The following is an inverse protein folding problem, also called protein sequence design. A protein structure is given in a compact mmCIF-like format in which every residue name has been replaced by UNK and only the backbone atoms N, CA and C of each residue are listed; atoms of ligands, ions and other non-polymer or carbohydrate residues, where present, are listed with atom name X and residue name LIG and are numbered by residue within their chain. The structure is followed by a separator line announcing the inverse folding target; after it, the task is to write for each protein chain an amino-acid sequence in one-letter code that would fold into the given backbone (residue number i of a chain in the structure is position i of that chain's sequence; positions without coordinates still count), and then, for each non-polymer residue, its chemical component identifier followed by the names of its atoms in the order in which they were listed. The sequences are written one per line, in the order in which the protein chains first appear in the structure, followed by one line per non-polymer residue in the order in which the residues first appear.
data_IF_893852855198
#
_entry.id   IF_893852855198
#
_cell.length_a   1.000
_cell.length_b   1.000
_cell.length_c   1.000
_cell.angle_alpha   90.00
_cell.angle_beta   90.00
_cell.angle_gamma   90.00
#
_symmetry.space_group_name_H-M   'P 1'
#
loop_
_entity.id
_entity.type
_entity.pdbx_description
1 polymer ?
#
# COMPACT_ATOMS: atom_id res chain seq x y z
N UNK A 1 2.34 -13.94 54.75
CA UNK A 1 2.09 -13.99 53.31
C UNK A 1 1.62 -13.29 52.23
N UNK A 2 2.68 -12.08 51.76
CA UNK A 2 2.02 -10.91 51.37
C UNK A 2 2.01 -10.92 49.73
N UNK A 3 0.72 -11.10 49.35
CA UNK A 3 0.59 -11.20 47.69
C UNK A 3 0.47 -9.79 47.49
N UNK A 4 1.80 -9.27 46.32
CA UNK A 4 1.31 -8.14 45.83
C UNK A 4 0.53 -8.09 45.02
N UNK A 5 0.04 -6.98 44.97
CA UNK A 5 -1.02 -6.36 43.79
C UNK A 5 -0.58 -6.18 42.48
N UNK A 6 -0.89 -6.30 41.14
CA UNK A 6 -0.16 -5.73 39.73
C UNK A 6 -0.54 -4.36 39.72
N UNK A 7 0.46 -3.86 39.85
CA UNK A 7 0.81 -2.18 39.54
C UNK A 7 0.22 -2.08 38.24
N UNK A 8 -0.75 -1.40 37.84
CA UNK A 8 -1.40 -0.83 36.66
C UNK A 8 0.06 0.31 36.44
N UNK A 9 0.72 -0.14 35.42
CA UNK A 9 1.44 0.42 34.48
C UNK A 9 0.69 1.22 33.96
N UNK A 10 0.70 2.43 34.18
CA UNK A 10 0.33 3.57 32.97
C UNK A 10 0.82 3.74 31.80
N UNK A 11 0.36 3.19 30.91
CA UNK A 11 0.72 3.66 29.67
C UNK A 11 0.83 4.40 28.77
N UNK A 12 1.99 5.36 29.17
CA UNK A 12 2.38 7.24 28.35
C UNK A 12 1.99 7.14 27.67
N UNK A 13 0.74 7.91 27.14
CA UNK A 13 0.16 8.78 26.20
C UNK A 13 1.27 8.85 24.63
N UNK A 14 1.85 8.17 24.04
CA UNK A 14 2.99 8.11 22.96
C UNK A 14 1.61 7.26 21.71
N UNK A 15 1.52 6.45 21.62
CA UNK A 15 0.64 5.56 21.15
C UNK A 15 -0.38 6.22 20.08
N UNK A 16 -0.77 7.28 20.23
CA UNK A 16 -2.39 7.93 19.92
C UNK A 16 -1.76 8.19 18.35
N UNK A 17 -0.57 8.55 17.80
CA UNK A 17 -0.29 9.53 17.00
C UNK A 17 0.35 8.21 15.77
N UNK A 18 0.93 6.87 15.88
CA UNK A 18 0.96 6.29 14.81
C UNK A 18 -0.31 5.53 14.12
N UNK A 19 0.14 6.11 12.81
CA UNK A 19 -0.96 5.46 11.60
C UNK A 19 0.04 3.31 11.94
N UNK A 20 -0.89 2.90 12.88
CA UNK A 20 -0.33 1.43 12.98
C UNK A 20 -0.69 0.06 13.20
N UNK A 21 -1.76 0.47 12.14
CA UNK A 21 -1.98 -0.75 11.82
C UNK A 21 -2.58 -0.67 10.42
N UNK A 22 -1.33 -1.54 9.29
CA UNK A 22 -1.85 -1.55 7.75
C UNK A 22 -3.16 -1.93 7.32
N UNK A 23 -3.69 -3.13 8.18
CA UNK A 23 -4.93 -3.58 8.11
C UNK A 23 -6.00 -2.71 8.04
N UNK A 24 -6.19 -1.34 8.99
CA UNK A 24 -7.00 -0.30 9.39
C UNK A 24 -6.62 0.46 8.01
N UNK A 25 -5.86 0.46 7.34
CA UNK A 25 -5.33 1.75 6.16
C UNK A 25 -6.27 0.71 5.06
N UNK A 26 -5.98 -0.24 4.57
CA UNK A 26 -6.19 -1.09 3.86
C UNK A 26 -8.12 -0.73 4.01
N UNK A 27 -8.29 -2.14 4.75
CA UNK A 27 -9.86 -1.62 4.68
C UNK A 27 -10.66 0.12 4.83
N UNK A 28 -10.03 0.91 5.22
CA UNK A 28 -10.42 2.43 5.04
C UNK A 28 -10.46 2.78 3.27
N UNK A 29 -8.96 2.47 2.57
CA UNK A 29 -9.75 2.47 1.21
C UNK A 29 -9.98 1.52 0.30
N UNK A 30 -10.24 0.24 1.04
CA UNK A 30 -10.53 -0.60 0.19
C UNK A 30 -12.88 -0.50 0.11
N UNK A 31 -13.08 0.28 1.43
CA UNK A 31 -14.41 0.30 1.25
C UNK A 31 -14.76 1.50 0.72
N UNK A 32 -13.95 2.73 0.97
CA UNK A 32 -14.16 3.94 -0.04
C UNK A 32 -14.35 3.53 -1.46
N UNK A 33 -13.17 2.79 -2.02
CA UNK A 33 -13.10 1.97 -3.36
C UNK A 33 -14.01 1.34 -3.44
N UNK A 34 -14.91 0.43 -2.77
CA UNK A 34 -16.15 -0.67 -3.14
C UNK A 34 -17.31 0.39 -3.23
N UNK A 35 -17.65 1.99 -1.93
CA UNK A 35 -18.52 2.91 -2.09
C UNK A 35 -18.10 3.07 -4.04
N UNK A 36 -16.77 3.61 -4.28
CA UNK A 36 -17.40 4.69 -5.59
C UNK A 36 -17.45 3.79 -6.98
N UNK A 37 -16.67 3.09 -7.04
CA UNK A 37 -17.11 2.10 -8.41
C UNK A 37 -17.26 0.91 -8.26
N UNK A 38 -17.75 0.25 -6.94
CA UNK A 38 -18.51 -0.98 -6.79
C UNK A 38 -17.81 -2.21 -6.89
N UNK A 39 -18.22 -3.14 -5.94
CA UNK A 39 -17.10 -4.45 -5.93
C UNK A 39 -17.06 -4.79 -7.17
N UNK A 40 -18.17 -5.52 -7.83
CA UNK A 40 -18.06 -5.92 -9.46
C UNK A 40 -17.35 -5.11 -10.27
N UNK A 41 -16.82 -4.39 -10.42
CA UNK A 41 -15.92 -3.34 -11.09
C UNK A 41 -14.70 -3.02 -10.56
N UNK A 42 -14.36 -3.37 -9.50
CA UNK A 42 -12.93 -3.18 -8.96
C UNK A 42 -11.86 -4.35 -9.70
N UNK A 43 -11.17 -3.62 -10.73
CA UNK A 43 -10.57 -4.73 -11.40
C UNK A 43 -8.83 -4.01 -11.14
N UNK A 44 -8.08 -5.15 -10.67
CA UNK A 44 -6.81 -4.67 -10.43
C UNK A 44 -5.99 -5.62 -10.98
N UNK A 45 -4.66 -5.22 -11.32
CA UNK A 45 -3.58 -5.99 -12.15
C UNK A 45 -3.64 -7.75 -12.21
N UNK A 46 -3.25 -7.84 -13.32
CA UNK A 46 -3.32 -9.21 -13.26
C UNK A 46 -1.47 -9.86 -13.11
N UNK A 47 -0.71 -8.67 -13.23
CA UNK A 47 0.53 -8.88 -13.85
C UNK A 47 1.19 -7.56 -12.63
N UNK A 48 2.42 -8.02 -12.55
CA UNK A 48 3.59 -6.50 -11.70
C UNK A 48 4.77 -7.27 -12.46
N UNK A 49 5.23 -5.88 -13.29
CA UNK A 49 6.89 -6.08 -13.71
C UNK A 49 7.65 -5.50 -12.64
N UNK A 50 8.58 -5.60 -12.56
CA UNK A 50 9.71 -4.62 -11.31
C UNK A 50 10.71 -4.41 -12.47
N UNK A 51 11.04 -3.10 -12.44
CA UNK A 51 12.09 -2.84 -13.18
C UNK A 51 13.53 -2.51 -11.96
N UNK A 52 14.40 -3.63 -11.88
CA UNK A 52 15.26 -3.86 -11.42
C UNK A 52 16.85 -2.60 -12.08
N UNK A 53 17.65 -2.50 -11.21
CA UNK A 53 18.97 -1.41 -11.71
C UNK A 53 19.14 -0.44 -11.09
N UNK A 54 20.39 0.51 -11.13
CA UNK A 54 20.75 1.38 -10.59
C UNK A 54 20.29 2.59 -10.75
N UNK A 55 20.20 3.76 -9.64
CA UNK A 55 19.73 5.04 -10.16
C UNK A 55 20.99 5.04 -12.17
N UNK A 56 19.82 6.29 -12.53
CA UNK A 56 20.40 6.47 -14.10
C UNK A 56 21.03 5.00 -15.31
N UNK A 57 20.28 3.81 -14.68
CA UNK A 57 20.50 2.83 -15.62
C UNK A 57 19.38 3.09 -17.03
N UNK A 58 18.71 3.98 -16.80
CA UNK A 58 17.67 3.49 -18.40
C UNK A 58 16.14 3.14 -18.09
N UNK A 59 15.61 2.78 -16.65
CA UNK A 59 14.39 2.15 -16.74
C UNK A 59 13.70 3.06 -17.17
N UNK A 60 13.56 4.11 -17.06
CA UNK A 60 12.54 4.72 -17.31
C UNK A 60 11.93 4.72 -18.71
N UNK A 61 13.87 5.44 -19.66
CA UNK A 61 13.50 4.67 -21.07
C UNK A 61 12.95 3.46 -21.53
N UNK A 62 13.22 2.32 -20.31
CA UNK A 62 12.56 1.08 -20.93
C UNK A 62 11.18 1.21 -20.94
N UNK A 63 10.52 2.15 -19.94
CA UNK A 63 9.39 1.58 -19.39
C UNK A 63 8.49 2.04 -20.48
N UNK A 64 8.99 2.77 -21.48
CA UNK A 64 7.43 2.91 -23.00
C UNK A 64 7.77 1.84 -23.83
N UNK A 65 9.33 1.04 -23.49
CA UNK A 65 9.16 -0.05 -24.99
C UNK A 65 8.65 -0.89 -24.37
N UNK A 66 8.22 -1.40 -23.11
CA UNK A 66 7.94 -2.74 -22.14
C UNK A 66 6.23 -2.47 -22.55
N UNK A 67 5.47 -0.92 -21.81
CA UNK A 67 4.31 -0.75 -22.51
C UNK A 67 3.60 -1.35 -23.53
N UNK A 68 4.71 -0.32 -24.72
CA UNK A 68 4.38 -0.84 -26.33
C UNK A 68 4.27 -2.22 -26.43
N UNK A 69 5.50 -2.98 -26.26
CA UNK A 69 5.52 -4.75 -26.33
C UNK A 69 4.37 -5.75 -25.69
N UNK A 70 4.12 -4.88 -24.40
CA UNK A 70 2.84 -5.67 -23.73
C UNK A 70 1.20 -4.83 -24.30
N UNK A 71 1.35 -4.23 -24.83
CA UNK A 71 -0.19 -3.84 -25.30
C UNK A 71 -0.39 -2.64 -24.20
N UNK A 72 0.28 -1.93 -23.05
CA UNK A 72 -0.28 -1.25 -22.43
C UNK A 72 -0.66 0.03 -22.74
N UNK A 73 -1.76 0.45 -23.03
CA UNK A 73 -2.55 1.63 -23.25
C UNK A 73 -3.04 2.55 -22.34
N UNK A 74 -3.02 2.76 -21.04
CA UNK A 74 -3.21 3.15 -20.14
C UNK A 74 -2.06 4.08 -19.63
N UNK A 75 -2.31 5.21 -19.54
CA UNK A 75 -0.33 5.86 -19.07
C UNK A 75 0.24 5.37 -17.33
N UNK A 76 1.48 5.62 -17.63
CA UNK A 76 1.80 5.13 -16.75
C UNK A 76 1.86 5.60 -15.37
N UNK A 77 1.86 5.18 -13.97
CA UNK A 77 1.65 6.08 -12.67
C UNK A 77 3.19 6.27 -12.14
N UNK A 78 3.26 7.94 -12.44
CA UNK A 78 4.66 8.30 -11.45
C UNK A 78 4.04 8.87 -10.73
N UNK A 79 4.69 8.88 -9.30
CA UNK A 79 4.69 9.40 -8.13
C UNK A 79 5.82 10.18 -7.51
#
# INVERSE_FOLDING_TARGET
MSDPLPTTGATTSSEALEIKDARLIFDAVWEQLEAEVGHEQLRFPKEIILLGGAPGAGKGTNTGFIMKARGFTCPPIVV
#
